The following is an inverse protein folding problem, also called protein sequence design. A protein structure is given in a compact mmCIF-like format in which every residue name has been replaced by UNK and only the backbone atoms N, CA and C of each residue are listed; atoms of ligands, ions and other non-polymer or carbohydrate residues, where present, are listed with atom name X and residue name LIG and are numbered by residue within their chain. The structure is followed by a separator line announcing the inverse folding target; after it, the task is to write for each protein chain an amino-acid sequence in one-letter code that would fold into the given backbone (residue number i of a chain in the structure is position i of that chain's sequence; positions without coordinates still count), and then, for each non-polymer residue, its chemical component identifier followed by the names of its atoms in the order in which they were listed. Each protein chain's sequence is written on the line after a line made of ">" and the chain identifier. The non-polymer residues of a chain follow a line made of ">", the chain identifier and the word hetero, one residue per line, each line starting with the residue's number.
data_IF_921628209588
#
_entry.id   IF_921628209588
#
_cell.length_a   1.000
_cell.length_b   1.000
_cell.length_c   1.000
_cell.angle_alpha   90.00
_cell.angle_beta   90.00
_cell.angle_gamma   90.00
#
_symmetry.space_group_name_H-M   'P 1'
#
loop_
_entity.id
_entity.type
_entity.pdbx_description
1 polymer ?
#
# COMPACT_ATOMS: atom_id res chain seq x y z
N UNK A 1 39.65 93.22 -6.02
CA UNK A 1 38.81 91.73 -6.30
C UNK A 1 39.59 91.11 -6.42
N UNK A 2 38.91 90.45 -5.37
CA UNK A 2 39.34 88.89 -5.36
C UNK A 2 38.81 88.30 -5.03
N UNK A 3 38.67 87.17 -6.25
CA UNK A 3 37.88 85.83 -6.98
C UNK A 3 38.22 84.71 -5.51
N UNK A 4 37.64 84.07 -4.83
CA UNK A 4 37.58 82.93 -3.93
C UNK A 4 37.32 81.69 -4.91
N UNK A 5 38.20 80.99 -5.56
CA UNK A 5 37.45 79.90 -6.14
C UNK A 5 37.13 78.57 -5.16
N UNK A 6 36.53 78.05 -4.64
CA UNK A 6 36.16 76.78 -3.56
C UNK A 6 36.44 75.90 -4.44
N UNK A 7 37.48 74.54 -4.39
CA UNK A 7 36.97 73.30 -5.32
C UNK A 7 35.29 72.88 -4.94
N UNK A 8 34.88 72.02 -5.46
CA UNK A 8 33.51 71.28 -5.10
C UNK A 8 34.35 69.84 -4.92
N UNK A 9 33.72 69.46 -3.65
CA UNK A 9 34.48 67.66 -3.55
C UNK A 9 33.50 66.94 -3.87
N UNK A 10 33.59 66.21 -4.96
CA UNK A 10 33.10 65.35 -5.87
C UNK A 10 33.04 63.95 -4.65
N UNK A 11 32.26 63.84 -3.63
CA UNK A 11 31.65 62.26 -3.00
C UNK A 11 31.22 61.48 -3.96
N UNK A 12 32.12 59.93 -4.03
CA UNK A 12 32.06 58.60 -5.43
C UNK A 12 31.30 57.88 -3.47
N UNK A 13 30.03 58.01 -4.02
CA UNK A 13 29.64 56.69 -3.53
C UNK A 13 29.72 55.51 -3.64
N UNK A 14 30.06 54.85 -3.50
CA UNK A 14 30.69 53.16 -3.05
C UNK A 14 29.68 52.66 -2.91
N UNK A 15 28.77 52.07 -4.00
CA UNK A 15 27.72 51.30 -3.97
C UNK A 15 28.17 49.81 -3.65
N UNK A 16 27.87 49.33 -2.76
CA UNK A 16 28.68 48.01 -2.53
C UNK A 16 27.51 46.77 -2.60
N UNK A 17 27.54 45.95 -4.11
CA UNK A 17 26.87 45.33 -4.51
C UNK A 17 27.05 44.19 -3.33
N UNK A 18 25.56 43.58 -2.64
CA UNK A 18 25.80 42.78 -1.78
C UNK A 18 25.47 41.65 -2.16
N UNK A 19 25.61 40.54 -3.38
CA UNK A 19 25.48 39.71 -3.64
C UNK A 19 24.65 38.77 -2.71
N UNK A 20 23.75 38.50 -2.88
CA UNK A 20 22.73 37.40 -1.60
C UNK A 20 22.83 36.16 -2.38
N UNK A 21 23.57 35.23 -2.21
CA UNK A 21 24.00 33.85 -2.39
C UNK A 21 22.24 33.57 -2.17
N UNK A 22 21.88 32.37 -3.07
CA UNK A 22 20.62 32.28 -3.02
C UNK A 22 20.46 30.70 -1.72
N UNK A 23 20.05 31.22 -0.67
CA UNK A 23 20.18 30.21 0.25
C UNK A 23 19.56 28.97 -0.39
N UNK A 24 20.47 27.70 -0.06
CA UNK A 24 19.84 26.28 -0.40
C UNK A 24 18.87 26.36 0.08
N UNK A 25 17.00 26.28 -0.27
CA UNK A 25 16.30 26.01 0.64
C UNK A 25 16.11 24.74 1.23
N UNK A 26 16.06 24.60 2.51
CA UNK A 26 16.22 23.64 2.85
C UNK A 26 15.74 22.63 2.67
N UNK A 27 16.58 21.35 2.35
CA UNK A 27 16.37 19.79 1.70
C UNK A 27 14.76 19.55 2.31
N UNK A 28 13.41 19.33 1.30
CA UNK A 28 12.20 19.21 1.99
C UNK A 28 12.15 17.85 2.81
N UNK A 29 12.64 18.03 3.84
CA UNK A 29 12.71 16.85 4.74
C UNK A 29 11.70 15.41 4.19
N UNK A 30 12.24 14.19 3.44
CA UNK A 30 11.48 13.51 2.97
C UNK A 30 10.53 12.82 4.05
N UNK A 31 9.07 13.61 3.42
CA UNK A 31 7.97 13.41 4.52
C UNK A 31 8.02 11.61 4.73
N UNK A 32 8.33 10.41 4.08
CA UNK A 32 8.74 9.65 4.67
C UNK A 32 9.92 8.48 4.53
N UNK A 33 9.09 7.59 5.12
CA UNK A 33 10.53 6.92 5.58
C UNK A 33 11.23 5.61 4.27
N UNK A 34 11.95 4.56 4.37
CA UNK A 34 12.34 3.15 3.80
C UNK A 34 11.19 2.72 3.71
N UNK A 35 10.95 2.43 5.38
CA UNK A 35 9.55 1.32 5.97
C UNK A 35 8.25 1.53 4.97
N UNK A 36 8.06 3.31 4.85
CA UNK A 36 6.83 3.37 4.24
C UNK A 36 7.08 2.94 2.38
N UNK A 37 7.77 2.87 1.88
CA UNK A 37 8.15 2.82 0.90
C UNK A 37 7.94 1.32 0.97
N UNK A 38 8.98 0.36 1.08
CA UNK A 38 8.67 -1.23 1.51
C UNK A 38 7.07 -1.64 1.78
N UNK A 39 6.71 -0.93 2.96
CA UNK A 39 4.83 -0.95 3.01
C UNK A 39 3.98 -0.89 1.39
N UNK A 40 4.34 0.46 0.57
CA UNK A 40 3.40 0.45 -0.36
C UNK A 40 3.75 -0.40 -1.46
N UNK A 41 5.57 -1.04 -1.44
CA UNK A 41 5.63 -1.86 -2.74
C UNK A 41 5.01 -3.47 -1.86
N UNK A 42 5.36 -3.70 -1.22
CA UNK A 42 4.78 -4.69 -0.34
C UNK A 42 3.11 -5.24 -0.33
N UNK A 43 2.42 -4.07 -0.15
CA UNK A 43 1.28 -4.05 -0.20
C UNK A 43 0.71 -4.53 -1.34
N UNK A 44 1.06 -3.95 -2.55
CA UNK A 44 0.76 -3.87 -3.98
C UNK A 44 0.57 -5.40 -4.20
N UNK A 45 1.71 -6.21 -4.05
CA UNK A 45 2.06 -7.37 -4.47
C UNK A 45 0.74 -8.23 -3.37
N UNK A 46 0.38 -8.03 -2.03
CA UNK A 46 0.11 -8.53 -1.24
C UNK A 46 -1.54 -8.46 -1.67
N UNK A 47 -2.08 -7.17 -2.20
CA UNK A 47 -3.48 -6.92 -2.84
C UNK A 47 -3.57 -7.91 -4.11
N UNK A 48 -2.77 -7.99 -5.21
CA UNK A 48 -2.75 -8.97 -6.43
C UNK A 48 -2.69 -10.25 -6.10
N UNK A 49 -2.46 -10.93 -4.53
CA UNK A 49 -3.38 -11.86 -4.22
C UNK A 49 -4.33 -12.48 -4.12
N UNK A 50 -5.12 -11.42 -3.44
CA UNK A 50 -6.30 -11.17 -3.28
C UNK A 50 -7.36 -10.97 -4.55
N UNK A 51 -6.58 -10.33 -5.47
CA UNK A 51 -7.38 -10.34 -6.72
C UNK A 51 -7.45 -11.50 -7.40
N UNK A 52 -6.28 -12.20 -7.33
CA UNK A 52 -6.35 -13.76 -8.34
C UNK A 52 -6.91 -14.45 -7.38
N UNK A 53 -7.43 -14.45 -6.01
CA UNK A 53 -8.21 -15.23 -5.27
C UNK A 53 -9.50 -15.16 -5.67
N UNK A 54 -9.96 -13.40 -5.56
CA UNK A 54 -11.51 -13.50 -5.96
C UNK A 54 -11.77 -13.56 -7.34
N UNK A 55 -10.41 -13.61 -8.55
CA UNK A 55 -11.16 -14.11 -9.93
C UNK A 55 -11.23 -15.95 -10.29
N UNK A 56 -10.72 -16.60 -8.85
CA UNK A 56 -11.36 -17.60 -8.95
C UNK A 56 -12.91 -18.10 -8.64
N UNK A 57 -13.61 -17.18 -8.23
CA UNK A 57 -14.97 -17.23 -7.77
C UNK A 57 -15.90 -17.52 -8.54
N UNK A 58 -15.13 -17.28 -9.92
CA UNK A 58 -16.16 -17.31 -11.23
C UNK A 58 -15.97 -18.82 -11.59
N UNK A 59 -17.27 -19.23 -12.07
CA UNK A 59 -17.35 -21.11 -11.87
C UNK A 59 -16.94 -21.83 -11.39
N UNK A 60 -16.86 -21.45 -10.11
CA UNK A 60 -16.64 -22.27 -9.04
C UNK A 60 -17.79 -22.34 -7.91
N UNK A 61 -18.49 -21.72 -7.91
CA UNK A 61 -19.94 -21.20 -7.01
C UNK A 61 -20.71 -20.36 -7.20
N UNK A 62 -22.25 -21.00 -7.15
CA UNK A 62 -23.16 -20.27 -7.40
C UNK A 62 -23.89 -19.41 -6.48
N UNK A 63 -22.97 -19.40 -4.57
CA UNK A 63 -23.31 -18.77 -3.99
C UNK A 63 -23.15 -16.68 -4.13
N UNK A 64 -24.40 -16.46 -4.45
CA UNK A 64 -24.48 -15.01 -4.86
C UNK A 64 -23.56 -13.99 -3.50
N UNK A 65 -23.61 -14.49 -2.12
CA UNK A 65 -23.08 -13.68 -1.29
C UNK A 65 -21.51 -13.68 -1.54
N UNK A 66 -21.02 -14.75 -1.40
CA UNK A 66 -19.18 -15.11 -2.18
C UNK A 66 -19.01 -14.34 -3.59
N UNK A 67 -20.09 -14.28 -4.45
CA UNK A 67 -19.93 -13.64 -5.87
C UNK A 67 -19.65 -12.47 -5.77
N UNK A 68 -20.79 -11.03 -4.43
CA UNK A 68 -20.94 -10.54 -4.48
C UNK A 68 -19.00 -10.04 -3.08
N UNK A 69 -18.97 -10.85 -2.63
CA UNK A 69 -17.95 -10.54 -1.66
C UNK A 69 -16.68 -10.69 -2.74
N UNK A 70 -16.67 -11.23 -3.28
CA UNK A 70 -14.99 -11.49 -4.48
C UNK A 70 -15.18 -10.24 -5.43
N UNK A 71 -16.17 -10.04 -5.52
CA UNK A 71 -16.46 -8.35 -6.89
C UNK A 71 -15.73 -7.62 -5.73
N UNK A 72 -16.60 -7.30 -4.37
CA UNK A 72 -15.72 -5.69 -4.10
C UNK A 72 -14.76 -6.04 -3.31
N UNK A 73 -13.89 -6.86 -3.17
CA UNK A 73 -12.87 -7.12 -2.95
C UNK A 73 -11.94 -6.65 -4.09
N UNK A 74 -12.03 -7.39 -5.19
CA UNK A 74 -11.70 -7.09 -6.40
C UNK A 74 -11.34 -5.50 -6.64
N UNK A 75 -12.73 -4.79 -6.47
CA UNK A 75 -12.82 -3.78 -6.94
C UNK A 75 -12.04 -2.27 -5.83
N UNK A 76 -12.36 -3.31 -4.65
CA UNK A 76 -11.28 -2.32 -3.59
C UNK A 76 -9.60 -2.67 -3.71
N UNK A 77 -9.19 -3.31 -3.35
CA UNK A 77 -8.06 -3.66 -3.81
C UNK A 77 -7.22 -3.37 -4.97
N UNK A 78 -7.82 -3.23 -6.30
CA UNK A 78 -7.52 -2.39 -6.81
C UNK A 78 -7.30 -1.37 -7.31
N UNK A 79 -8.10 -0.49 -6.54
CA UNK A 79 -8.41 0.72 -6.24
C UNK A 79 -7.22 1.09 -5.31
N UNK A 80 -6.88 0.55 -4.32
CA UNK A 80 -5.90 0.63 -2.97
C UNK A 80 -4.76 0.24 -3.67
N UNK A 81 -4.46 -0.90 -5.08
CA UNK A 81 -3.35 -1.11 -5.50
C UNK A 81 -2.66 0.72 -6.59
N UNK A 82 -3.70 1.26 -6.74
CA UNK A 82 -3.77 2.12 -7.76
C UNK A 82 -3.30 3.67 -6.75
N UNK A 83 -3.91 3.58 -5.59
CA UNK A 83 -3.43 4.44 -4.58
C UNK A 83 -1.85 4.09 -4.31
N UNK A 84 -1.58 3.89 -4.02
CA UNK A 84 -0.32 2.97 -3.62
C UNK A 84 0.67 3.14 -4.51
N UNK A 85 0.71 2.90 -5.90
CA UNK A 85 1.18 2.99 -7.15
C UNK A 85 1.45 4.11 -7.50
N UNK A 86 0.48 5.47 -7.48
CA UNK A 86 0.80 7.02 -7.80
C UNK A 86 1.68 7.77 -6.04
N UNK A 87 1.25 7.00 -5.26
CA UNK A 87 1.86 7.12 -3.99
C UNK A 87 3.65 7.22 -4.42
N UNK A 88 4.15 5.93 -4.70
CA UNK A 88 5.40 5.92 -4.76
C UNK A 88 5.72 6.33 -6.27
N UNK A 89 5.50 6.56 -7.35
CA UNK A 89 5.62 7.44 -8.40
C UNK A 89 5.51 8.75 -7.81
N UNK A 90 5.05 9.42 -7.65
CA UNK A 90 5.34 10.95 -6.55
C UNK A 90 6.52 10.90 -6.20
N UNK A 91 6.68 10.30 -5.80
CA UNK A 91 8.09 10.61 -4.64
C UNK A 91 9.17 9.57 -5.64
N UNK A 92 9.26 9.24 -6.64
CA UNK A 92 10.16 8.88 -7.72
C UNK A 92 10.96 6.95 -7.23
N UNK A 93 9.86 6.72 -6.40
CA UNK A 93 10.16 5.59 -5.73
C UNK A 93 9.43 4.43 -6.90
N UNK A 94 9.87 3.00 -7.25
CA UNK A 94 9.70 2.32 -8.00
C UNK A 94 8.21 1.33 -7.55
N UNK A 95 7.38 1.55 -8.72
CA UNK A 95 6.20 0.93 -8.36
C UNK A 95 6.17 -0.75 -8.94
N UNK A 96 5.68 -1.77 -8.41
CA UNK A 96 5.59 -3.01 -8.36
C UNK A 96 5.14 -3.34 -9.86
N UNK A 97 4.55 -4.25 -10.78
CA UNK A 97 3.64 -4.25 -11.40
C UNK A 97 2.98 -5.56 -10.75
N UNK A 98 1.64 -5.28 -10.43
CA UNK A 98 0.92 -6.20 -9.71
C UNK A 98 0.96 -7.75 -10.14
N UNK A 99 0.76 -7.90 -11.34
CA UNK A 99 1.36 -8.90 -11.86
C UNK A 99 2.66 -10.00 -11.93
N UNK A 100 3.56 -9.19 -11.99
CA UNK A 100 4.65 -9.69 -11.72
C UNK A 100 4.91 -10.82 -10.76
N UNK A 101 4.21 -10.18 -9.49
CA UNK A 101 4.23 -11.03 -8.15
C UNK A 101 3.69 -12.54 -8.06
N UNK A 102 2.44 -12.94 -9.19
CA UNK A 102 1.92 -14.04 -9.47
C UNK A 102 2.96 -15.26 -10.35
N UNK A 103 4.18 -14.63 -10.60
CA UNK A 103 5.37 -15.34 -11.38
C UNK A 103 6.23 -15.93 -10.16
N UNK A 104 6.82 -17.07 -10.25
CA UNK A 104 7.81 -17.55 -9.10
C UNK A 104 8.61 -17.31 -10.14
N UNK A 105 9.78 -16.76 -9.07
CA UNK A 105 11.18 -16.43 -8.71
C UNK A 105 11.63 -17.68 -8.83
N UNK A 106 12.68 -17.74 -9.99
CA UNK A 106 13.50 -19.25 -10.63
C UNK A 106 14.45 -19.20 -9.12
N UNK A 107 14.48 -18.79 -8.24
CA UNK A 107 15.29 -19.54 -7.37
C UNK A 107 14.46 -20.00 -5.77
N UNK A 108 13.38 -20.37 -5.98
CA UNK A 108 12.69 -21.17 -4.90
C UNK A 108 12.65 -20.73 -3.38
N UNK A 109 12.86 -19.24 -3.33
CA UNK A 109 12.89 -18.85 -1.72
C UNK A 109 12.20 -17.41 -1.92
N UNK A 110 10.75 -17.72 -2.44
CA UNK A 110 10.41 -16.42 -2.27
C UNK A 110 9.41 -16.63 -0.23
N UNK A 111 10.22 -15.75 -0.16
CA UNK A 111 9.37 -15.28 1.70
C UNK A 111 8.32 -14.74 1.24
N UNK A 112 7.02 -15.44 1.65
CA UNK A 112 5.72 -14.63 1.06
C UNK A 112 5.59 -14.09 2.70
N UNK A 113 4.66 -12.87 2.02
CA UNK A 113 4.73 -11.95 2.57
C UNK A 113 3.19 -12.42 3.80
N UNK A 114 3.18 -11.64 5.26
CA UNK A 114 2.54 -12.26 5.95
C UNK A 114 0.65 -12.57 5.58
N UNK A 115 0.46 -13.53 5.98
CA UNK A 115 -0.97 -14.17 5.51
C UNK A 115 -1.30 -14.60 3.79
N UNK A 116 -0.23 -14.18 3.04
CA UNK A 116 -0.12 -14.63 1.26
C UNK A 116 0.05 -16.43 1.72
N UNK A 117 -1.05 -16.85 0.53
CA UNK A 117 -1.30 -18.07 0.23
C UNK A 117 0.37 -18.79 -0.35
N UNK A 118 0.63 -19.78 -0.03
CA UNK A 118 1.49 -20.76 -0.70
C UNK A 118 1.05 -21.29 -1.70
N UNK A 119 1.69 -21.55 -3.18
CA UNK A 119 0.98 -22.03 -4.30
C UNK A 119 0.04 -23.23 -4.22
N UNK A 120 0.60 -24.32 -2.89
CA UNK A 120 -0.44 -25.17 -2.72
C UNK A 120 -1.56 -25.07 -2.23
N UNK A 121 -1.75 -23.93 -1.51
CA UNK A 121 -2.86 -23.11 -1.01
C UNK A 121 -3.85 -22.68 -2.13
N UNK A 122 -3.07 -22.24 -3.01
CA UNK A 122 -3.49 -21.22 -4.48
C UNK A 122 -4.10 -22.54 -5.14
N UNK A 123 -3.39 -23.69 -5.37
CA UNK A 123 -4.35 -24.65 -6.23
C UNK A 123 -5.19 -25.52 -5.60
N UNK A 124 -5.07 -25.64 -4.09
CA UNK A 124 -6.34 -26.30 -3.24
C UNK A 124 -7.62 -25.75 -3.56
N UNK A 125 -7.20 -24.07 -3.37
CA UNK A 125 -8.53 -23.29 -3.98
C UNK A 125 -9.19 -23.13 -5.44
N UNK A 126 -7.79 -23.47 -6.20
CA UNK A 126 -8.43 -23.51 -7.80
C UNK A 126 -8.77 -24.96 -7.92
N UNK A 127 -8.98 -25.50 -7.19
CA UNK A 127 -9.17 -26.99 -7.24
C UNK A 127 -11.19 -27.56 -6.68
N UNK A 128 -11.35 -26.63 -5.56
CA UNK A 128 -12.49 -26.77 -4.96
C UNK A 128 -13.73 -25.96 -5.97
N UNK A 129 -14.59 -26.78 -5.25
CA UNK A 129 -16.09 -26.42 -5.98
C UNK A 129 -17.25 -25.92 -5.12
N UNK A 130 -18.13 -25.49 -5.14
CA UNK A 130 -19.09 -25.25 -4.44
C UNK A 130 -19.04 -24.98 -2.75
N UNK A 131 -19.97 -25.09 -1.91
CA UNK A 131 -19.84 -25.38 -0.66
C UNK A 131 -18.39 -25.39 -0.23
N UNK A 132 -17.65 -26.26 -1.04
CA UNK A 132 -16.14 -26.32 -0.51
C UNK A 132 -15.07 -25.36 -0.37
N UNK A 133 -15.64 -24.98 -2.20
CA UNK A 133 -14.61 -23.70 -2.20
C UNK A 133 -15.30 -22.56 -1.66
N UNK A 134 -16.77 -22.23 -1.30
CA UNK A 134 -17.01 -21.45 -0.24
C UNK A 134 -16.06 -20.75 0.96
N UNK A 135 -15.93 -22.40 1.57
CA UNK A 135 -15.58 -22.38 2.83
C UNK A 135 -13.79 -22.15 2.80
N UNK A 136 -13.04 -22.79 1.83
CA UNK A 136 -12.02 -22.54 2.02
C UNK A 136 -11.30 -21.14 1.36
N UNK A 137 -12.37 -20.39 0.33
CA UNK A 137 -12.63 -19.17 -0.19
C UNK A 137 -12.58 -18.46 1.18
N UNK A 138 -13.26 -18.36 2.49
CA UNK A 138 -13.83 -17.66 3.31
C UNK A 138 -12.20 -17.71 3.87
N UNK A 139 -11.78 -19.11 4.47
CA UNK A 139 -10.71 -19.25 5.23
C UNK A 139 -9.59 -18.59 4.58
N UNK A 140 -9.23 -18.71 3.78
CA UNK A 140 -8.23 -18.12 3.14
C UNK A 140 -7.93 -16.54 2.59
N UNK A 141 -8.89 -16.01 2.64
CA UNK A 141 -9.11 -14.58 2.58
C UNK A 141 -9.15 -14.27 4.03
N UNK A 142 -9.74 -14.50 4.53
CA UNK A 142 -9.62 -14.51 6.44
C UNK A 142 -7.61 -14.06 6.62
N UNK A 143 -6.96 -15.57 6.40
CA UNK A 143 -6.02 -16.04 6.67
C UNK A 143 -5.30 -14.60 5.72
N UNK A 144 -5.42 -14.35 4.60
CA UNK A 144 -4.63 -13.28 3.87
C UNK A 144 -4.95 -11.84 4.26
N UNK A 145 -6.12 -11.50 4.80
CA UNK A 145 -6.00 -10.17 5.59
C UNK A 145 -5.82 -9.88 7.06
N UNK A 146 -5.96 -10.63 7.45
CA UNK A 146 -5.31 -10.90 8.74
C UNK A 146 -3.68 -10.77 8.56
N UNK A 147 -2.92 -10.89 7.80
CA UNK A 147 -1.72 -10.92 6.80
C UNK A 147 -1.48 -9.33 7.05
N UNK A 148 -2.04 -8.40 5.89
CA UNK A 148 -2.56 -7.17 5.23
C UNK A 148 -2.48 -6.20 7.41
N UNK A 149 -3.05 -6.81 7.93
CA UNK A 149 -3.47 -5.91 9.49
C UNK A 149 -1.71 -6.27 9.92
N UNK A 150 -1.19 -7.27 9.97
CA UNK A 150 0.07 -7.76 10.78
C UNK A 150 1.55 -6.95 9.87
N UNK A 151 0.91 -6.78 8.63
CA UNK A 151 2.30 -5.75 7.86
C UNK A 151 1.75 -4.05 8.17
N UNK A 152 0.31 -3.85 8.63
CA UNK A 152 -0.25 -2.30 8.94
C UNK A 152 0.46 -2.11 10.34
N UNK A 153 0.83 -3.08 10.79
CA UNK A 153 1.08 -3.74 12.79
C UNK A 153 2.63 -3.20 12.50
N UNK A 154 3.45 -3.84 11.46
CA UNK A 154 4.77 -3.86 11.52
C UNK A 154 5.28 -1.78 10.85
N UNK A 155 4.20 -1.47 10.08
CA UNK A 155 4.63 0.02 9.62
C UNK A 155 4.74 0.81 10.88
N UNK A 156 2.88 1.08 11.92
CA UNK A 156 3.11 1.54 12.32
C UNK A 156 4.23 1.53 13.67
N UNK A 157 4.86 0.48 13.58
CA UNK A 157 5.94 0.37 14.89
C UNK A 157 7.60 0.26 14.70
N UNK A 158 7.69 0.41 13.05
CA UNK A 158 9.30 1.39 12.30
C UNK A 158 8.90 2.90 12.88
N UNK A 159 10.03 2.92 13.67
CA UNK A 159 10.87 4.23 13.40
C UNK A 159 10.77 5.59 12.43
N UNK A 160 9.68 6.37 13.07
CA UNK A 160 9.45 7.13 11.99
C UNK A 160 8.75 7.16 10.92
N UNK A 161 8.27 6.13 10.65
CA UNK A 161 7.15 5.25 9.47
C UNK A 161 5.74 5.58 9.81
N UNK A 162 4.79 5.81 9.22
CA UNK A 162 3.74 6.31 9.22
C UNK A 162 3.44 8.20 9.58
N UNK A 163 4.26 8.90 9.33
CA UNK A 163 4.11 10.37 9.68
C UNK A 163 3.75 10.86 9.04
N UNK A 164 3.68 10.43 7.51
CA UNK A 164 3.36 11.58 6.67
C UNK A 164 1.38 11.13 6.83
N UNK A 165 0.32 12.67 6.76
CA UNK A 165 -0.78 12.51 6.24
C UNK A 165 -0.93 11.38 5.38
N UNK A 166 -0.84 11.56 4.40
CA UNK A 166 -1.38 10.68 3.50
C UNK A 166 -0.76 9.23 3.86
N UNK A 167 0.47 8.64 3.88
CA UNK A 167 0.53 7.41 4.48
C UNK A 167 0.01 6.57 5.79
N UNK A 168 -0.16 7.54 6.50
CA UNK A 168 -0.94 7.50 7.85
C UNK A 168 -2.63 7.02 7.81
N UNK A 169 -2.83 7.96 6.42
CA UNK A 169 -4.17 7.91 6.21
C UNK A 169 -4.87 6.37 5.63
N UNK A 170 -3.56 5.98 4.45
CA UNK A 170 -3.87 5.21 3.75
C UNK A 170 -3.61 3.85 4.34
N UNK A 171 -2.73 3.95 5.33
CA UNK A 171 -2.44 2.22 6.13
C UNK A 171 -3.72 2.36 7.38
N UNK A 172 -4.25 3.37 7.99
CA UNK A 172 -5.09 3.63 8.50
C UNK A 172 -6.55 3.01 8.54
N UNK A 173 -6.94 3.23 6.27
CA UNK A 173 -7.76 2.62 6.04
C UNK A 173 -7.95 1.39 5.76
N UNK A 174 -6.83 1.07 5.26
CA UNK A 174 -6.57 -0.78 5.19
C UNK A 174 -6.72 -1.12 6.58
N UNK A 175 -6.17 -1.06 7.74
CA UNK A 175 -6.19 -1.33 8.71
C UNK A 175 -7.79 -1.63 9.47
N UNK A 176 -9.14 -0.75 8.81
CA UNK A 176 -10.03 -0.38 9.05
C UNK A 176 -11.11 -1.26 7.86
N UNK A 177 -10.66 -1.37 6.92
CA UNK A 177 -11.12 -1.78 6.06
C UNK A 177 -11.12 -3.99 5.69
N UNK A 178 -9.98 -3.90 6.11
CA UNK A 178 -9.55 -5.56 6.20
C UNK A 178 -10.01 -5.88 7.29
N UNK A 179 -10.24 -5.17 8.63
CA UNK A 179 -11.23 -5.87 9.81
C UNK A 179 -12.64 -6.17 9.34
N UNK A 180 -13.37 -5.31 8.96
CA UNK A 180 -14.40 -5.26 8.60
C UNK A 180 -14.71 -6.06 7.64
N UNK A 181 -14.06 -6.64 7.07
CA UNK A 181 -13.93 -7.66 5.78
C UNK A 181 -14.21 -8.93 6.33
N UNK A 182 -12.71 -8.88 7.37
CA UNK A 182 -13.03 -10.26 7.86
C UNK A 182 -14.27 -10.56 8.82
N UNK A 183 -14.36 -9.63 9.71
CA UNK A 183 -15.34 -9.95 10.58
C UNK A 183 -16.49 -10.35 9.87
N UNK A 184 -16.68 -9.76 8.50
CA UNK A 184 -18.27 -10.34 7.58
C UNK A 184 -17.60 -11.31 7.05
N UNK A 185 -16.68 -12.03 6.30
CA UNK A 185 -16.06 -13.28 5.84
C UNK A 185 -16.19 -13.99 7.25
N UNK A 186 -15.98 -13.93 8.42
CA UNK A 186 -16.60 -14.84 9.89
C UNK A 186 -17.74 -15.04 9.77
N UNK A 187 -18.54 -13.90 9.68
CA UNK A 187 -20.16 -14.30 9.70
C UNK A 187 -20.40 -14.89 8.53
N UNK A 188 -19.84 -15.29 7.79
CA UNK A 188 -20.62 -16.16 6.58
C UNK A 188 -19.82 -17.00 6.74
N UNK A 189 -18.72 -17.34 7.23
CA UNK A 189 -18.21 -18.91 7.35
C UNK A 189 -19.13 -19.60 8.42
N UNK A 190 -19.34 -18.62 9.69
CA UNK A 190 -20.21 -19.60 11.12
C UNK A 190 -21.65 -20.13 10.15
N UNK A 191 -22.42 -19.49 9.31
CA UNK A 191 -23.78 -19.89 8.82
C UNK A 191 -23.48 -20.29 7.60
N UNK A 192 -22.10 -20.94 7.36
CA UNK A 192 -22.43 -22.76 6.62
C UNK A 192 -22.24 -23.58 7.00
N UNK A 193 -23.51 -24.53 6.96
CA UNK A 193 -23.58 -26.20 7.11
C UNK A 193 -22.54 -26.77 7.56
N UNK A 194 -22.22 -27.02 8.85
CA UNK A 194 -21.72 -27.72 9.23
C UNK A 194 -20.63 -27.18 10.43
N UNK A 195 -20.58 -25.97 10.47
CA UNK A 195 -19.65 -24.61 11.19
C UNK A 195 -20.12 -25.00 12.81
N UNK A 196 -20.77 -25.59 13.11
CA UNK A 196 -20.69 -26.13 14.50
C UNK A 196 -20.95 -27.33 14.87
N UNK A 197 -19.57 -28.39 14.34
CA UNK A 197 -19.13 -29.85 14.49
C UNK A 197 -18.11 -29.32 15.05
N UNK A 198 -17.42 -29.44 16.35
CA UNK A 198 -16.31 -29.47 16.85
C UNK A 198 -16.47 -28.79 18.88
#
# INVERSE_FOLDING_TARGET
>A
MNHNFRPAQLAVALFVLVALAPVPAPAQQRRYTPADVEFMQGMIGHHAQAIAMAALVSGRTTNQSIQALAQRIDISQKDEIRLMQNWLEDRGQTAPDPSMHMDHDSTGHERLMPGMLTPDQMAQLAAAKDTAFDRLFLQFMIQHHQGALTMVKTLFASPGAAQATDTFRYASGVDTDQRFEIERMQKMLDAMPGSHQS
#
